data_IF_051479465173
#
_entry.id   IF_051479465173
#
_cell.length_a   1.000
_cell.length_b   1.000
_cell.length_c   1.000
_cell.angle_alpha   90.00
_cell.angle_beta   90.00
_cell.angle_gamma   90.00
#
_symmetry.space_group_name_H-M   'P 1'
#
loop_
_entity.id
_entity.type
_entity.pdbx_description
1 polymer ?
#
# COMPACT_ATOMS: atom_id res chain seq x y z
N UNK A 1 5.22 -24.82 -33.51
CA UNK A 1 5.86 -25.67 -32.08
C UNK A 1 5.89 -24.41 -31.19
N UNK A 2 4.82 -23.99 -30.16
CA UNK A 2 4.86 -23.50 -29.38
C UNK A 2 6.11 -23.83 -28.30
N UNK A 3 7.08 -22.46 -27.88
CA UNK A 3 8.21 -22.82 -26.94
C UNK A 3 7.62 -23.09 -25.84
N UNK A 4 7.94 -24.29 -25.35
CA UNK A 4 7.08 -24.89 -24.00
C UNK A 4 7.90 -23.58 -22.78
N UNK A 5 7.01 -23.14 -21.69
CA UNK A 5 7.54 -22.25 -21.15
C UNK A 5 8.51 -22.99 -19.68
N UNK A 6 9.53 -22.19 -19.39
CA UNK A 6 10.38 -22.58 -18.68
C UNK A 6 9.50 -23.12 -17.24
N UNK A 7 9.79 -24.56 -16.94
CA UNK A 7 9.13 -25.14 -15.56
C UNK A 7 9.20 -23.43 -14.45
N UNK A 8 7.53 -23.70 -14.04
CA UNK A 8 7.59 -22.40 -12.53
C UNK A 8 8.61 -23.10 -11.63
N UNK A 9 9.55 -22.09 -11.05
CA UNK A 9 10.18 -22.35 -10.22
C UNK A 9 9.54 -23.24 -8.60
N UNK A 10 9.78 -24.35 -8.09
CA UNK A 10 8.90 -24.43 -6.88
C UNK A 10 9.89 -24.51 -5.16
N UNK A 11 9.14 -23.98 -4.53
CA UNK A 11 9.22 -23.48 -3.08
C UNK A 11 8.71 -24.50 -2.37
N UNK A 12 9.70 -25.74 -1.73
CA UNK A 12 9.45 -26.77 -1.40
C UNK A 12 8.20 -27.66 -2.64
N UNK A 13 6.73 -27.10 -1.87
CA UNK A 13 5.54 -27.96 -2.81
C UNK A 13 4.69 -27.06 -3.11
N UNK A 14 5.15 -25.64 -3.63
CA UNK A 14 4.44 -24.67 -3.74
C UNK A 14 5.00 -24.29 -5.36
N UNK A 15 4.56 -24.21 -6.42
CA UNK A 15 4.63 -23.73 -7.67
C UNK A 15 4.55 -22.44 -8.20
N UNK A 16 5.52 -21.71 -7.41
CA UNK A 16 5.19 -20.16 -7.46
C UNK A 16 4.90 -19.92 -8.94
N UNK A 17 4.02 -18.98 -9.56
CA UNK A 17 3.67 -18.42 -10.49
C UNK A 17 3.60 -17.14 -10.75
N UNK A 18 3.22 -16.09 -11.04
CA UNK A 18 3.22 -14.43 -11.35
C UNK A 18 3.75 -13.94 -9.81
N UNK A 19 4.01 -12.76 -10.37
CA UNK A 19 4.38 -11.62 -8.97
C UNK A 19 3.13 -10.99 -8.81
N UNK A 20 2.44 -10.68 -8.15
CA UNK A 20 1.30 -10.34 -7.82
C UNK A 20 1.42 -9.16 -6.64
N UNK A 21 2.51 -8.70 -6.20
CA UNK A 21 2.84 -7.67 -5.14
C UNK A 21 4.12 -7.55 -5.11
N UNK A 22 5.18 -6.40 -5.21
CA UNK A 22 6.24 -6.10 -4.85
C UNK A 22 6.68 -5.17 -4.02
N UNK A 23 6.98 -5.66 -2.51
CA UNK A 23 7.17 -4.77 -0.95
C UNK A 23 8.80 -4.27 -0.94
N UNK A 24 9.22 -3.47 -0.40
CA UNK A 24 10.26 -2.95 0.18
C UNK A 24 11.00 -4.22 0.65
N UNK A 25 10.33 -5.47 1.43
CA UNK A 25 11.18 -6.25 1.58
C UNK A 25 10.62 -7.85 1.23
N UNK A 26 9.90 -7.99 0.41
CA UNK A 26 9.39 -9.07 0.03
C UNK A 26 8.90 -8.70 -1.36
N UNK A 27 8.81 -9.81 -1.97
CA UNK A 27 8.08 -10.52 -3.40
C UNK A 27 6.71 -10.87 -2.91
N UNK A 28 5.38 -10.89 -3.51
CA UNK A 28 4.39 -11.44 -3.24
C UNK A 28 4.13 -12.30 -4.74
N UNK A 29 4.01 -13.76 -4.68
CA UNK A 29 3.67 -14.44 -5.92
C UNK A 29 2.36 -15.35 -5.63
N UNK A 30 1.27 -15.39 -6.75
CA UNK A 30 0.78 -16.30 -6.94
C UNK A 30 1.22 -17.48 -6.81
N UNK A 31 0.89 -18.59 -6.21
CA UNK A 31 1.25 -20.10 -6.14
C UNK A 31 0.62 -21.27 -6.21
N UNK A 32 0.56 -22.03 -6.45
CA UNK A 32 0.31 -23.55 -6.25
C UNK A 32 0.19 -24.66 -5.49
N UNK A 33 -0.31 -24.88 -4.21
CA UNK A 33 0.00 -25.73 -3.47
C UNK A 33 0.00 -27.31 -4.43
N UNK A 34 0.52 -27.87 -4.73
CA UNK A 34 0.79 -29.17 -5.53
C UNK A 34 0.01 -30.23 -4.72
N UNK A 35 0.26 -30.70 -3.21
CA UNK A 35 -0.74 -31.52 -3.04
C UNK A 35 -2.07 -30.90 -2.12
N UNK A 36 -2.55 -29.93 -1.64
CA UNK A 36 -3.63 -29.51 -1.74
C UNK A 36 -4.51 -29.12 -2.72
N UNK A 37 -3.88 -28.91 -3.90
CA UNK A 37 -4.38 -28.61 -5.63
C UNK A 37 -5.28 -27.22 -4.94
N UNK A 38 -4.70 -26.31 -3.89
CA UNK A 38 -5.30 -24.67 -3.69
C UNK A 38 -4.78 -23.63 -4.20
N UNK A 39 -5.04 -22.59 -5.04
CA UNK A 39 -3.94 -21.54 -4.65
C UNK A 39 -3.85 -20.42 -3.67
N UNK A 40 -2.60 -20.64 -3.54
CA UNK A 40 -2.26 -19.85 -2.39
C UNK A 40 -1.19 -18.87 -3.06
N UNK A 41 -0.74 -17.84 -2.04
CA UNK A 41 0.01 -16.48 -2.12
C UNK A 41 1.47 -16.82 -1.58
N UNK A 42 2.09 -16.83 -2.15
CA UNK A 42 3.88 -16.67 -1.20
C UNK A 42 4.60 -15.26 -1.65
N UNK A 43 4.96 -15.02 -0.22
CA UNK A 43 5.22 -13.84 0.12
C UNK A 43 6.65 -14.29 0.19
N UNK A 44 7.75 -14.04 -0.08
CA UNK A 44 9.02 -14.32 -0.27
C UNK A 44 9.88 -13.15 0.19
N UNK A 45 10.74 -13.09 1.17
CA UNK A 45 11.70 -12.47 1.73
C UNK A 45 12.90 -11.68 0.37
N UNK A 46 12.94 -10.84 0.37
CA UNK A 46 13.91 -10.32 -0.42
C UNK A 46 15.01 -10.79 -0.65
N UNK A 47 16.27 -11.32 -1.57
CA UNK A 47 17.51 -11.57 -1.01
C UNK A 47 18.45 -10.82 -0.36
N UNK A 48 18.21 -9.90 -1.15
CA UNK A 48 19.64 -8.68 -0.05
C UNK A 48 19.07 -8.32 1.25
N UNK A 49 17.59 -8.84 2.21
CA UNK A 49 17.55 -8.65 3.38
C UNK A 49 17.44 -9.91 4.27
N UNK A 50 17.48 -10.82 2.73
CA UNK A 50 17.53 -12.49 3.93
C UNK A 50 18.81 -13.07 4.40
N UNK A 51 19.82 -12.15 4.09
CA UNK A 51 21.21 -12.08 4.49
C UNK A 51 21.42 -11.48 5.93
N UNK A 52 20.30 -10.50 6.84
CA UNK A 52 20.02 -9.77 7.60
C UNK A 52 19.20 -10.94 8.66
N UNK A 53 20.23 -11.40 9.80
CA UNK A 53 19.58 -11.81 10.75
C UNK A 53 18.06 -11.39 11.18
N UNK A 54 18.57 -10.23 11.74
CA UNK A 54 17.47 -9.29 12.43
C UNK A 54 15.96 -9.03 11.46
N UNK A 55 16.26 -8.82 10.12
CA UNK A 55 15.67 -8.90 9.56
C UNK A 55 14.56 -9.96 8.90
N UNK A 56 15.11 -10.84 9.21
CA UNK A 56 14.84 -12.36 8.56
C UNK A 56 13.88 -12.89 9.70
N UNK A 57 14.73 -12.85 10.93
CA UNK A 57 13.52 -12.89 12.32
C UNK A 57 12.48 -12.50 12.47
N UNK A 58 12.39 -11.40 12.41
CA UNK A 58 10.94 -10.13 11.86
C UNK A 58 9.99 -10.82 11.05
N UNK A 59 10.61 -10.97 9.89
CA UNK A 59 9.47 -12.06 8.74
C UNK A 59 9.04 -12.57 9.22
N UNK A 60 9.95 -13.75 9.80
CA UNK A 60 9.25 -14.85 10.33
C UNK A 60 8.29 -15.13 11.63
N UNK A 61 8.68 -14.03 12.50
CA UNK A 61 8.05 -13.08 13.65
C UNK A 61 6.43 -12.88 13.31
N UNK A 62 6.84 -12.05 12.23
CA UNK A 62 5.22 -11.39 11.83
C UNK A 62 4.33 -12.66 10.91
N UNK A 63 4.93 -13.50 10.55
CA UNK A 63 4.11 -15.14 9.88
C UNK A 63 3.55 -15.67 11.20
N UNK A 64 4.08 -15.69 12.43
CA UNK A 64 3.53 -16.68 13.31
C UNK A 64 3.23 -15.61 14.25
N UNK A 65 2.90 -14.54 14.28
CA UNK A 65 2.08 -13.37 14.48
C UNK A 65 0.72 -13.67 14.00
N UNK A 66 0.71 -13.31 12.87
CA UNK A 66 -0.55 -13.62 11.99
C UNK A 66 -1.23 -14.58 12.15
N UNK A 67 -0.57 -15.96 11.98
CA UNK A 67 -1.00 -17.30 12.34
C UNK A 67 -1.83 -17.70 13.37
N UNK A 68 -1.59 -16.81 14.63
CA UNK A 68 -2.32 -16.61 15.96
C UNK A 68 -3.49 -15.49 15.72
N UNK A 69 -3.77 -15.28 14.96
CA UNK A 69 -5.18 -14.19 14.82
C UNK A 69 -6.15 -15.28 13.51
N UNK A 70 -6.96 -15.53 14.48
CA UNK A 70 -8.28 -16.65 14.40
C UNK A 70 -9.11 -15.55 13.71
N UNK A 71 -9.22 -14.63 12.62
CA UNK A 71 -10.70 -14.06 11.88
C UNK A 71 -10.45 -14.18 10.91
N UNK A 72 -11.88 -14.34 9.89
CA UNK A 72 -12.37 -14.78 8.29
C UNK A 72 -11.64 -12.42 7.64
N UNK A 73 -11.38 -11.91 8.88
CA UNK A 73 -11.40 -10.50 7.86
C UNK A 73 -9.66 -10.16 8.39
N UNK A 74 -8.90 -11.20 8.66
CA UNK A 74 -7.59 -10.76 8.61
C UNK A 74 -6.82 -12.17 7.64
N UNK A 75 -5.93 -12.03 7.02
CA UNK A 75 -5.40 -13.10 5.38
C UNK A 75 -4.41 -14.19 6.70
N UNK A 76 -5.27 -15.34 6.39
CA UNK A 76 -5.04 -16.51 6.69
C UNK A 76 -3.40 -16.56 6.85
N UNK A 77 -2.30 -17.44 7.43
CA UNK A 77 -0.57 -17.86 7.48
C UNK A 77 -1.22 -19.12 7.18
N UNK A 78 -1.20 -20.33 5.82
CA UNK A 78 -0.95 -21.34 5.72
C UNK A 78 0.25 -22.38 6.06
N UNK A 79 1.57 -21.54 5.94
CA UNK A 79 2.79 -22.30 6.00
C UNK A 79 3.46 -21.30 6.24
N UNK A 80 4.89 -21.50 6.51
CA UNK A 80 6.22 -21.06 7.05
C UNK A 80 7.18 -21.52 6.49
N UNK A 81 8.08 -21.14 5.11
CA UNK A 81 9.19 -22.21 4.84
C UNK A 81 10.27 -21.22 4.67
N UNK A 82 11.56 -22.04 4.18
CA UNK A 82 12.34 -21.65 3.49
C UNK A 82 12.84 -22.13 2.29
N UNK A 83 13.32 -21.30 0.91
CA UNK A 83 13.93 -21.52 -0.17
C UNK A 83 15.45 -22.16 -0.11
N UNK A 84 16.24 -22.93 -1.19
CA UNK A 84 17.17 -23.63 -1.30
C UNK A 84 17.89 -22.49 -0.99
N UNK A 85 17.85 -21.43 -1.54
CA UNK A 85 18.83 -19.81 -1.34
C UNK A 85 18.98 -19.56 0.31
N UNK A 86 18.40 -20.37 0.94
CA UNK A 86 18.22 -19.60 2.53
C UNK A 86 17.42 -18.48 2.63
N UNK A 87 16.34 -18.23 1.39
CA UNK A 87 15.36 -16.66 1.76
C UNK A 87 14.01 -17.27 2.41
N UNK A 88 13.80 -16.71 3.87
CA UNK A 88 12.14 -17.26 4.12
C UNK A 88 11.08 -16.80 3.56
N UNK A 89 10.25 -17.75 3.56
CA UNK A 89 8.80 -17.43 2.67
C UNK A 89 7.87 -17.53 3.84
N UNK A 90 6.33 -16.83 3.00
CA UNK A 90 5.56 -16.63 4.01
C UNK A 90 4.34 -17.45 2.92
N UNK A 91 3.37 -18.83 3.21
CA UNK A 91 2.40 -19.08 2.65
C UNK A 91 0.99 -18.36 3.22
N UNK A 92 0.26 -17.49 2.09
CA UNK A 92 -1.02 -16.76 2.75
C UNK A 92 -2.23 -17.06 2.21
N UNK A 93 -3.37 -17.11 2.55
CA UNK A 93 -4.68 -17.08 1.85
C UNK A 93 -4.28 -16.38 0.46
N UNK A 94 -5.37 -16.50 -0.33
CA UNK A 94 -5.64 -15.49 -1.48
C UNK A 94 -6.99 -14.38 -1.85
N UNK A 95 -6.14 -13.35 -1.60
CA UNK A 95 -7.50 -12.93 -1.44
C UNK A 95 -7.59 -12.27 -3.22
N UNK A 96 -8.89 -12.60 -3.99
CA UNK A 96 -8.91 -12.88 -5.30
C UNK A 96 -9.57 -11.57 -5.59
N UNK A 97 -9.95 -10.62 -5.12
CA UNK A 97 -10.43 -9.22 -5.79
C UNK A 97 -9.99 -7.85 -5.29
N UNK A 98 -8.36 -8.27 -5.13
CA UNK A 98 -7.56 -7.07 -5.31
C UNK A 98 -7.17 -6.61 -3.48
N UNK A 99 -6.92 -4.95 -3.88
CA UNK A 99 -6.53 -4.40 -2.78
C UNK A 99 -7.58 -3.17 -2.91
N UNK A 100 -7.66 -2.52 -1.81
CA UNK A 100 -8.93 -1.14 -1.76
C UNK A 100 -8.48 -0.07 -2.38
N UNK A 101 -7.33 -0.20 -2.48
CA UNK A 101 -6.81 1.12 -3.17
C UNK A 101 -7.11 0.91 -4.25
N UNK A 102 -6.94 -0.29 -5.30
CA UNK A 102 -7.13 -0.75 -6.80
C UNK A 102 -8.31 -0.63 -6.86
N UNK A 103 -9.63 -1.14 -6.36
CA UNK A 103 -10.97 -0.78 -6.11
C UNK A 103 -11.17 0.68 -6.27
N UNK A 104 -10.60 1.36 -5.47
CA UNK A 104 -11.07 2.96 -5.14
C UNK A 104 -11.15 3.34 -6.62
N UNK A 105 -9.23 3.28 -6.92
CA UNK A 105 -8.94 4.22 -7.75
C UNK A 105 -9.84 4.22 -9.06
N UNK A 106 -10.10 2.60 -9.49
CA UNK A 106 -11.19 2.28 -10.63
C UNK A 106 -12.24 2.95 -10.49
N UNK A 107 -13.42 2.77 -9.23
CA UNK A 107 -14.65 3.20 -9.01
C UNK A 107 -14.43 4.67 -9.35
N UNK A 108 -13.43 5.48 -8.65
CA UNK A 108 -12.82 7.16 -8.90
C UNK A 108 -12.79 7.79 -10.46
N UNK A 109 -12.32 6.43 -11.40
CA UNK A 109 -11.66 6.94 -12.89
C UNK A 109 -13.34 6.80 -13.67
N UNK A 110 -14.26 5.91 -12.72
CA UNK A 110 -15.35 6.01 -13.55
C UNK A 110 -16.70 7.21 -12.81
N UNK A 111 -15.58 7.87 -12.17
CA UNK A 111 -16.50 9.47 -11.22
C UNK A 111 -17.43 8.82 -10.07
N UNK A 112 -17.19 7.46 -9.48
CA UNK A 112 -17.76 7.41 -8.21
C UNK A 112 -17.21 8.61 -7.29
N UNK A 113 -18.00 8.58 -5.88
CA UNK A 113 -18.08 9.12 -5.00
C UNK A 113 -18.38 8.33 -4.07
N UNK A 114 -17.99 8.18 -2.56
CA UNK A 114 -17.91 7.51 -1.20
C UNK A 114 -19.62 7.79 -0.68
N UNK A 115 -20.83 7.05 -0.90
CA UNK A 115 -21.55 6.68 -0.18
C UNK A 115 -21.49 6.29 0.78
N UNK A 116 -22.79 6.88 2.23
CA UNK A 116 -23.30 6.50 3.32
C UNK A 116 -22.57 4.54 3.55
N UNK A 117 -23.25 3.95 2.61
CA UNK A 117 -23.29 2.38 2.40
C UNK A 117 -21.79 1.86 2.44
N UNK A 118 -21.17 2.49 1.68
CA UNK A 118 -19.76 1.96 1.03
C UNK A 118 -18.64 2.64 2.54
N UNK A 119 -18.96 3.61 3.13
CA UNK A 119 -18.24 4.07 4.41
C UNK A 119 -18.86 2.99 5.60
N UNK A 120 -19.91 2.47 5.69
CA UNK A 120 -20.07 1.93 6.58
C UNK A 120 -19.59 0.25 6.03
N UNK A 121 -19.62 -0.13 5.03
CA UNK A 121 -18.97 -1.55 4.72
C UNK A 121 -17.67 -1.63 4.93
N UNK A 122 -16.50 -0.72 4.51
CA UNK A 122 -15.50 -0.69 4.88
C UNK A 122 -14.99 -0.45 6.50
N UNK A 123 -15.98 0.49 7.17
CA UNK A 123 -15.86 0.56 8.60
C UNK A 123 -15.93 -0.66 9.41
N UNK A 124 -17.25 -1.28 9.05
CA UNK A 124 -17.49 -2.67 9.85
C UNK A 124 -16.37 -3.45 9.34
N UNK A 125 -15.70 -3.73 8.25
CA UNK A 125 -14.64 -4.89 8.07
C UNK A 125 -13.38 -4.48 8.79
N UNK A 126 -13.10 -3.05 8.42
CA UNK A 126 -11.97 -2.73 9.50
C UNK A 126 -11.97 -2.73 10.42
N UNK A 127 -12.77 -2.39 11.35
CA UNK A 127 -13.28 -2.87 13.02
C UNK A 127 -12.99 -4.28 13.46
N UNK A 128 -13.54 -5.27 12.34
CA UNK A 128 -13.31 -6.95 12.75
C UNK A 128 -12.13 -7.21 12.75
N UNK A 129 -11.67 -6.63 11.76
CA UNK A 129 -10.14 -6.99 11.25
C UNK A 129 -9.07 -6.71 12.84
N UNK A 130 -8.97 -5.19 12.76
CA UNK A 130 -8.45 -4.28 13.76
C UNK A 130 -8.73 -5.08 15.46
N UNK A 131 -10.23 -5.42 15.39
CA UNK A 131 -10.47 -6.06 16.76
C UNK A 131 -9.66 -7.55 17.24
N UNK A 132 -9.95 -8.08 15.70
CA UNK A 132 -9.03 -9.56 15.72
C UNK A 132 -7.58 -9.50 16.01
N UNK A 133 -6.86 -8.42 15.67
CA UNK A 133 -5.54 -8.17 15.57
C UNK A 133 -5.46 -7.69 17.18
N UNK A 134 -6.00 -6.87 18.10
CA UNK A 134 -6.07 -6.63 19.14
C UNK A 134 -6.32 -7.20 19.98
N UNK A 135 -7.35 -8.23 19.69
CA UNK A 135 -7.75 -9.42 20.85
C UNK A 135 -6.39 -10.31 20.60
N UNK A 136 -5.40 -10.41 19.40
CA UNK A 136 -4.59 -11.56 19.89
C UNK A 136 -3.03 -10.47 20.23
N UNK A 137 -3.51 -9.48 21.16
CA UNK A 137 -2.82 -8.60 21.84
C UNK A 137 -1.08 -8.01 20.80
N UNK A 138 -1.75 -8.16 19.34
CA UNK A 138 -1.11 -7.61 18.75
C UNK A 138 -1.20 -5.97 18.04
N UNK A 139 -0.17 -5.24 17.42
CA UNK A 139 -0.45 -3.80 16.77
C UNK A 139 -0.25 -3.71 15.29
N UNK A 140 -1.22 -3.28 14.43
CA UNK A 140 -0.69 -3.73 12.65
C UNK A 140 -0.10 -2.66 12.47
N UNK A 141 0.20 -1.49 12.91
CA UNK A 141 1.64 -0.69 12.74
C UNK A 141 1.17 0.21 11.27
N UNK A 142 0.89 -0.69 9.94
CA UNK A 142 1.04 -0.38 8.61
C UNK A 142 -0.50 -0.26 8.11
N UNK A 143 -1.46 0.29 8.58
CA UNK A 143 -2.86 0.34 7.96
C UNK A 143 -2.80 1.22 6.79
N UNK A 144 -3.36 0.63 5.77
CA UNK A 144 -3.17 1.40 4.40
C UNK A 144 -4.44 0.77 3.18
N UNK A 145 -5.09 1.75 2.76
CA UNK A 145 -5.81 1.23 1.72
C UNK A 145 -5.18 -0.03 0.87
N UNK A 146 -3.26 0.02 0.50
CA UNK A 146 -3.19 -1.10 -0.23
C UNK A 146 -3.22 -2.39 0.78
N UNK A 147 -2.97 -2.38 2.32
CA UNK A 147 -2.84 -3.80 2.91
C UNK A 147 -4.25 -4.16 3.29
N UNK A 148 -5.26 -3.54 2.64
CA UNK A 148 -6.69 -3.53 3.30
C UNK A 148 -7.14 -4.16 1.70
N UNK A 149 -7.59 -5.68 1.85
CA UNK A 149 -7.37 -6.78 0.46
C UNK A 149 -9.12 -6.90 0.39
N UNK A 150 -9.56 -7.16 -0.48
CA UNK A 150 -10.50 -7.50 -0.73
C UNK A 150 -11.06 -9.38 -1.71
N UNK A 151 -11.84 -9.96 -1.08
CA UNK A 151 -11.73 -11.34 -0.90
C UNK A 151 -13.51 -11.77 -1.32
N UNK A 152 -13.65 -12.96 -2.05
CA UNK A 152 -14.84 -13.50 -2.60
C UNK A 152 -15.41 -14.18 -0.70
N UNK A 153 -16.73 -14.25 -0.26
CA UNK A 153 -17.02 -14.05 0.81
C UNK A 153 -18.37 -15.11 0.49
N UNK A 154 -18.88 -16.18 1.29
CA UNK A 154 -20.06 -16.57 1.28
C UNK A 154 -21.29 -15.14 1.14
N UNK A 155 -22.40 -15.57 0.08
CA UNK A 155 -22.95 -14.85 -0.08
C UNK A 155 -23.96 -13.98 0.99
N UNK A 156 -24.32 -12.46 1.22
CA UNK A 156 -24.75 -12.17 2.25
C UNK A 156 -24.27 -11.95 3.61
N UNK A 157 -22.67 -11.83 3.16
CA UNK A 157 -21.66 -11.42 4.04
C UNK A 157 -21.66 -9.91 4.15
N UNK A 158 -22.29 -9.29 3.70
CA UNK A 158 -22.46 -7.82 3.73
C UNK A 158 -23.74 -7.65 4.58
N UNK A 159 -24.57 -7.14 5.73
CA UNK A 159 -25.80 -6.95 5.80
C UNK A 159 -25.83 -5.33 5.07
N UNK A 160 -27.08 -4.92 4.48
CA UNK A 160 -27.26 -3.58 4.26
C UNK A 160 -27.95 -3.66 2.85
N UNK A 161 -27.48 -2.21 2.35
CA UNK A 161 -27.50 -1.47 1.20
C UNK A 161 -26.14 -1.97 0.43
N UNK A 162 -26.61 -2.14 -0.86
CA UNK A 162 -25.40 -2.61 -1.83
C UNK A 162 -24.35 -1.31 -1.66
N UNK A 163 -23.23 -1.84 -1.00
CA UNK A 163 -22.13 -1.03 -1.64
C UNK A 163 -21.39 -1.13 -2.68
N UNK A 164 -20.14 -0.05 -3.36
CA UNK A 164 -19.56 -0.33 -4.61
C UNK A 164 -18.61 -0.64 -4.19
N UNK A 165 -17.83 -0.47 -3.05
CA UNK A 165 -16.55 -0.43 -2.67
C UNK A 165 -16.45 -2.32 -2.01
N UNK A 166 -17.09 -2.77 -1.07
CA UNK A 166 -17.38 -3.90 -0.63
C UNK A 166 -18.36 -4.58 -1.07
N UNK A 167 -18.63 -5.99 -2.31
CA UNK A 167 -19.87 -6.09 -2.70
C UNK A 167 -20.34 -6.82 -1.68
N UNK A 168 -21.86 -7.26 -2.18
CA UNK A 168 -22.48 -8.37 -1.05
C UNK A 168 -21.68 -9.88 -1.08
N UNK A 169 -21.11 -9.96 -2.12
CA UNK A 169 -19.96 -11.88 -2.15
C UNK A 169 -18.97 -11.47 -1.90
N UNK A 170 -18.63 -10.34 -1.46
CA UNK A 170 -16.74 -9.73 -1.18
C UNK A 170 -16.74 -9.58 0.60
N UNK A 171 -16.00 -10.10 1.09
CA UNK A 171 -15.45 -9.40 2.48
C UNK A 171 -14.04 -8.65 1.79
N UNK A 172 -14.06 -7.96 3.21
CA UNK A 172 -12.61 -7.01 3.21
C UNK A 172 -11.87 -7.91 4.37
N UNK A 173 -10.80 -7.95 4.07
CA UNK A 173 -9.47 -8.58 4.35
C UNK A 173 -7.97 -7.72 5.07
N UNK A 174 -7.64 -8.11 5.99
CA UNK A 174 -6.37 -7.38 6.55
C UNK A 174 -4.85 -7.92 6.02
N UNK A 175 -4.28 -7.58 5.31
CA UNK A 175 -3.22 -8.37 5.23
C UNK A 175 -1.63 -7.43 6.12
N UNK A 176 -0.83 -7.55 6.24
CA UNK A 176 0.58 -7.33 6.72
C UNK A 176 0.34 -6.86 7.85
N UNK A 177 1.23 -7.15 8.64
CA UNK A 177 1.48 -6.45 10.20
C UNK A 177 2.82 -5.81 9.75
N UNK A 178 2.72 -4.33 10.09
CA UNK A 178 3.94 -3.56 9.77
C UNK A 178 5.47 -3.95 10.91
N UNK A 179 5.43 -4.95 11.18
CA UNK A 179 6.51 -5.44 12.22
C UNK A 179 7.56 -5.28 11.44
N UNK A 180 8.25 -5.47 10.04
CA UNK A 180 8.95 -5.38 9.22
C UNK A 180 9.50 -4.21 9.01
N UNK A 181 8.50 -3.64 8.63
CA UNK A 181 8.91 -1.86 8.52
C UNK A 181 9.51 -1.09 9.29
N UNK A 182 8.94 -1.58 10.58
CA UNK A 182 9.52 -0.78 12.12
C UNK A 182 11.40 -1.08 12.15
N UNK A 183 11.60 -2.15 11.52
CA UNK A 183 13.31 -2.39 11.47
C UNK A 183 13.99 -1.59 10.12
N UNK A 184 13.13 -1.35 9.01
CA UNK A 184 14.21 -0.70 8.00
C UNK A 184 14.03 1.02 8.46
N UNK A 185 13.20 1.25 9.15
CA UNK A 185 13.59 3.16 9.74
C UNK A 185 14.85 2.86 11.47
N UNK A 186 14.69 1.44 12.21
CA UNK A 186 15.79 1.63 13.27
C UNK A 186 17.38 1.33 12.65
N UNK A 187 17.06 0.66 11.58
CA UNK A 187 18.66 0.41 11.49
C UNK A 187 18.94 1.42 9.89
N UNK A 188 18.38 2.57 9.59
CA UNK A 188 18.82 3.84 9.13
C UNK A 188 18.92 3.47 7.39
N UNK A 189 18.10 2.37 7.35
CA UNK A 189 17.44 1.79 6.28
C UNK A 189 16.20 2.75 5.55
N UNK A 190 16.31 4.18 4.72
CA UNK A 190 15.36 4.96 4.67
C UNK A 190 14.79 4.06 3.13
N UNK A 191 13.37 3.44 4.21
CA UNK A 191 12.06 2.59 3.06
C UNK A 191 11.99 3.95 2.31
N UNK A 192 11.97 4.85 1.16
CA UNK A 192 11.17 5.66 0.44
C UNK A 192 9.34 4.49 -0.16
N UNK A 193 8.63 4.99 0.13
CA UNK A 193 7.40 4.45 0.16
C UNK A 193 6.84 3.58 1.29
N UNK A 194 6.49 4.43 2.18
CA UNK A 194 5.28 4.17 3.11
C UNK A 194 4.45 4.97 2.94
N UNK A 195 3.18 4.66 2.81
CA UNK A 195 1.68 5.00 2.33
C UNK A 195 1.86 6.54 3.50
N UNK A 196 2.34 7.78 3.07
CA UNK A 196 2.33 8.75 3.89
C UNK A 196 0.70 9.29 3.84
N UNK A 197 0.80 9.22 5.16
CA UNK A 197 -0.89 10.20 5.10
C UNK A 197 -2.15 8.94 6.36
N UNK A 198 -1.16 7.87 6.31
CA UNK A 198 -1.68 6.55 6.74
C UNK A 198 -1.34 6.35 8.01
N UNK A 199 -0.02 6.89 8.64
CA UNK A 199 0.37 6.63 9.93
C UNK A 199 0.38 7.79 10.64
N UNK A 200 0.45 7.62 12.30
CA UNK A 200 0.12 8.32 12.72
C UNK A 200 1.52 9.15 13.76
N UNK A 201 1.60 9.90 14.05
CA UNK A 201 2.89 10.79 14.88
C UNK A 201 3.43 10.47 15.79
N UNK A 202 2.86 9.56 16.35
CA UNK A 202 3.72 8.91 17.41
C UNK A 202 4.18 7.97 17.11
N UNK A 203 4.37 7.21 15.72
CA UNK A 203 4.84 6.03 15.07
C UNK A 203 6.32 6.63 14.05
N UNK A 204 6.31 8.42 14.39
CA UNK A 204 7.54 8.86 14.18
C UNK A 204 9.21 9.08 15.19
N UNK A 205 8.49 9.14 16.37
CA UNK A 205 9.29 9.43 17.43
C UNK A 205 9.77 8.30 18.78
N UNK A 206 10.67 8.20 19.91
CA UNK A 206 11.03 7.46 20.60
C UNK A 206 9.48 6.84 21.65
N UNK A 207 8.74 6.40 21.30
CA UNK A 207 7.67 5.56 21.72
C UNK A 207 7.31 4.39 22.13
N UNK A 208 6.67 3.53 22.85
CA UNK A 208 5.42 2.41 22.51
C UNK A 208 4.29 2.81 21.80
N UNK A 209 4.35 2.57 20.37
CA UNK A 209 3.10 2.41 19.91
C UNK A 209 1.90 1.66 20.51
N UNK A 210 0.77 2.04 20.45
CA UNK A 210 -0.09 0.86 21.28
C UNK A 210 -1.70 0.91 20.42
N UNK A 211 -2.21 0.01 20.41
CA UNK A 211 -3.54 -0.15 19.50
C UNK A 211 -4.46 0.74 18.96
N UNK A 212 -4.26 2.09 19.53
CA UNK A 212 -4.80 3.37 19.47
C UNK A 212 -4.07 3.88 17.77
N UNK A 213 -2.97 3.20 17.50
CA UNK A 213 -2.10 3.97 16.50
C UNK A 213 -3.11 3.20 15.21
N UNK A 214 -3.25 2.06 14.95
CA UNK A 214 -4.60 1.48 14.13
C UNK A 214 -5.44 2.57 14.14
N UNK A 215 -6.47 2.75 15.21
CA UNK A 215 -7.36 3.47 15.00
C UNK A 215 -7.17 4.68 14.56
N UNK A 216 -6.26 5.86 14.93
CA UNK A 216 -5.99 6.44 13.93
C UNK A 216 -5.57 6.27 12.36
N UNK A 217 -4.98 5.25 11.97
CA UNK A 217 -5.30 4.72 10.60
C UNK A 217 -6.54 4.16 10.00
N UNK A 218 -7.31 4.07 10.77
CA UNK A 218 -8.46 3.82 10.32
C UNK A 218 -9.23 4.61 10.24
N UNK A 219 -8.74 6.02 11.00
CA UNK A 219 -9.70 7.07 10.51
C UNK A 219 -9.34 7.32 9.57
N UNK A 220 -7.92 7.75 9.54
CA UNK A 220 -7.37 8.58 8.03
C UNK A 220 -7.49 7.05 6.98
N UNK A 221 -7.75 6.03 6.64
CA UNK A 221 -8.58 5.34 5.71
C UNK A 221 -9.33 5.81 5.06
N UNK A 222 -10.71 5.92 6.16
CA UNK A 222 -11.84 6.35 5.53
C UNK A 222 -12.13 8.12 5.56
N UNK A 223 -11.12 8.62 5.58
CA UNK A 223 -11.05 10.33 5.20
C UNK A 223 -10.25 10.48 4.03
N UNK A 224 -9.54 9.33 3.69
CA UNK A 224 -8.94 9.19 2.71
C UNK A 224 -10.29 8.68 1.58
N UNK A 225 -10.88 7.47 1.86
CA UNK A 225 -12.27 6.96 0.51
C UNK A 225 -13.03 7.97 0.59
N UNK A 226 -13.36 8.87 2.01
CA UNK A 226 -15.03 9.86 2.05
C UNK A 226 -14.48 11.32 1.19
N UNK A 227 -12.68 11.25 0.70
CA UNK A 227 -12.75 12.38 -0.08
C UNK A 227 -13.10 12.60 -1.34
N UNK A 228 -14.15 14.09 -1.60
CA UNK A 228 -14.75 14.66 -2.55
C UNK A 228 -16.24 14.36 -2.86
N UNK A 229 -16.50 13.01 -1.30
CA UNK A 229 -17.84 12.88 -1.10
C UNK A 229 -18.61 14.13 0.00
N UNK A 230 -20.31 13.83 -0.61
CA UNK A 230 -21.20 14.71 0.17
C UNK A 230 -21.56 13.88 1.57
N UNK A 231 -21.10 13.99 2.47
CA UNK A 231 -21.36 13.03 3.76
C UNK A 231 -21.47 13.50 4.85
N UNK A 232 -22.24 13.48 5.70
CA UNK A 232 -22.69 14.44 7.23
C UNK A 232 -21.80 14.63 7.89
N UNK A 233 -21.79 16.24 8.48
CA UNK A 233 -20.39 16.54 9.01
C UNK A 233 -20.29 15.62 10.48
N UNK A 234 -21.35 15.06 10.91
CA UNK A 234 -21.20 14.45 11.83
C UNK A 234 -19.88 12.86 11.78
N UNK A 235 -19.69 12.48 10.55
CA UNK A 235 -18.75 11.56 10.42
C UNK A 235 -17.89 12.15 10.28
N UNK A 236 -17.17 13.46 10.11
CA UNK A 236 -15.78 14.25 10.43
C UNK A 236 -15.74 14.61 11.30
N UNK A 237 -16.45 14.91 12.09
CA UNK A 237 -16.49 14.88 13.81
C UNK A 237 -15.99 14.13 14.54
N UNK A 238 -16.37 12.53 13.77
CA UNK A 238 -16.31 11.30 14.35
C UNK A 238 -14.70 10.42 14.18
N UNK A 239 -14.11 10.43 12.92
CA UNK A 239 -12.80 10.72 12.02
C UNK A 239 -11.97 11.60 12.94
N UNK A 240 -12.02 12.57 12.80
CA UNK A 240 -11.31 13.68 13.91
C UNK A 240 -11.00 13.40 15.05
N UNK A 241 -11.66 12.47 15.88
CA UNK A 241 -11.37 12.19 17.34
C UNK A 241 -10.38 11.20 17.33
N UNK A 242 -10.16 10.45 16.23
CA UNK A 242 -9.43 9.24 16.25
C UNK A 242 -7.60 9.71 15.38
N UNK A 243 -8.14 10.85 14.68
CA UNK A 243 -6.95 11.66 13.92
C UNK A 243 -5.88 12.69 15.37
N UNK A 244 -6.51 12.52 16.40
CA UNK A 244 -6.26 13.32 17.28
C UNK A 244 -4.49 12.90 17.58
N UNK A 245 -3.70 14.31 17.84
CA UNK A 245 -2.18 13.31 17.83
C UNK A 245 -1.87 12.56 19.02
N UNK A 246 -2.29 13.07 20.31
CA UNK A 246 -2.30 12.54 21.15
C UNK A 246 -3.18 11.58 21.42
N UNK A 247 -3.20 10.19 21.55
CA UNK A 247 -3.28 8.47 21.40
C UNK A 247 -4.51 9.01 22.55
N UNK A 248 -4.23 9.48 23.75
CA UNK A 248 -5.19 9.39 24.95
C UNK A 248 -6.90 9.88 24.67
N UNK A 249 -6.79 10.93 23.48
CA UNK A 249 -7.78 11.44 23.28
C UNK A 249 -8.77 10.51 22.16
N UNK A 250 -8.16 9.57 21.47
CA UNK A 250 -8.69 8.84 20.52
C UNK A 250 -9.72 7.84 21.24
N UNK A 251 -10.25 7.45 20.34
CA UNK A 251 -11.55 6.15 20.54
C UNK A 251 -10.57 5.01 21.63
N UNK A 252 -11.09 4.45 22.43
CA UNK A 252 -10.44 3.17 23.32
C UNK A 252 -10.09 2.33 22.40
N UNK A 253 -10.93 1.78 21.83
CA UNK A 253 -11.19 0.67 20.93
C UNK A 253 -11.48 0.93 19.38
N UNK A 254 -11.71 -0.66 18.84
CA UNK A 254 -12.62 -0.39 17.61
C UNK A 254 -13.54 -0.41 17.75
N UNK A 255 -14.42 -0.83 18.52
CA UNK A 255 -15.59 -0.77 18.22
C UNK A 255 -16.13 0.25 18.79
N UNK A 256 -15.69 1.23 19.88
CA UNK A 256 -16.31 2.83 20.01
C UNK A 256 -16.05 3.14 19.21
N UNK A 257 -14.80 3.04 18.07
CA UNK A 257 -14.29 3.92 16.62
C UNK A 257 -16.14 3.34 15.80
N UNK A 258 -16.22 2.07 15.54
CA UNK A 258 -17.28 2.27 14.61
C UNK A 258 -18.68 2.54 15.07
N UNK A 259 -19.02 2.17 16.39
CA UNK A 259 -20.21 3.13 17.18
C UNK A 259 -20.79 4.22 17.27
N UNK A 260 -19.32 5.28 17.11
CA UNK A 260 -19.37 6.77 16.63
C UNK A 260 -19.69 7.07 15.09
N UNK A 261 -18.99 6.11 13.95
CA UNK A 261 -19.05 6.19 12.80
C UNK A 261 -20.81 5.61 12.13
N UNK A 262 -21.32 4.37 12.45
CA UNK A 262 -22.35 4.10 12.32
C UNK A 262 -23.82 5.10 13.09
N UNK A 263 -23.23 5.91 14.38
CA UNK A 263 -23.74 6.92 14.68
C UNK A 263 -23.89 8.42 13.63
N UNK A 264 -22.74 8.70 13.62
CA UNK A 264 -22.75 9.90 12.53
C UNK A 264 -23.39 9.55 11.34
N UNK A 265 -23.69 8.02 10.61
CA UNK A 265 -24.47 7.34 9.06
C UNK A 265 -25.41 7.42 9.47
N UNK A 266 -26.57 7.24 10.63
CA UNK A 266 -27.38 6.87 11.15
C UNK A 266 -28.71 7.92 10.92
N UNK A 267 -29.85 7.34 10.22
CA UNK A 267 -31.42 8.01 10.01
C UNK A 267 -31.69 9.16 10.34
N UNK A 268 -30.71 9.65 11.73
CA UNK A 268 -31.63 10.65 13.00
C UNK A 268 -30.22 12.48 12.09
N UNK A 269 -28.84 11.78 11.29
CA UNK A 269 -28.48 12.99 10.97
C UNK A 269 -28.71 13.83 10.03
N UNK A 270 -29.58 13.62 9.07
CA UNK A 270 -30.00 15.01 8.41
C UNK A 270 -30.47 16.42 8.99
N UNK A 271 -29.13 17.05 8.34
CA UNK A 271 -29.24 18.79 9.14
C UNK A 271 -30.35 19.25 8.53
N UNK A 272 -30.95 19.93 9.97
CA UNK A 272 -31.51 21.10 10.18
C UNK A 272 -30.93 22.32 9.10
N UNK A 273 -32.04 22.98 9.16
CA UNK A 273 -31.65 24.09 7.82
C UNK A 273 -30.89 25.10 8.24
N UNK A 274 -30.28 25.27 6.89
CA UNK A 274 -28.98 26.52 6.94
C UNK A 274 -28.70 27.96 7.87
N UNK A 275 -28.05 28.19 8.64
CA UNK A 275 -27.78 29.08 8.82
C UNK A 275 -26.28 29.52 8.51
N UNK A 276 -26.32 30.33 7.30
CA UNK A 276 -24.78 30.92 6.54
C UNK A 276 -24.25 31.39 7.59
N UNK A 277 -22.55 30.74 7.68
CA UNK A 277 -22.24 31.34 8.37
C UNK A 277 -20.72 30.81 7.63
N UNK A 278 -19.99 31.38 7.09
CA UNK A 278 -18.27 32.05 6.77
C UNK A 278 -17.51 30.48 6.62
N UNK A 279 -17.14 30.40 5.44
CA UNK A 279 -15.71 29.12 5.51
C UNK A 279 -14.69 29.94 6.85
N UNK A 280 -14.30 28.87 7.38
CA UNK A 280 -13.07 28.32 7.63
C UNK A 280 -12.28 27.41 6.86
N UNK A 281 -11.90 27.91 5.36
CA UNK A 281 -10.78 26.58 4.67
C UNK A 281 -9.60 27.00 5.01
N UNK A 282 -8.96 26.21 5.66
CA UNK A 282 -7.37 26.20 5.71
C UNK A 282 -7.05 25.36 6.71
N UNK A 283 -6.86 24.06 6.76
CA UNK A 283 -5.98 23.17 7.68
C UNK A 283 -6.12 21.83 6.75
N UNK A 284 -7.02 21.58 5.33
CA UNK A 284 -6.87 20.24 5.13
C UNK A 284 -5.65 20.95 3.31
N UNK A 285 -6.06 22.11 3.19
CA UNK A 285 -5.10 22.58 2.05
C UNK A 285 -3.91 22.49 2.00
N UNK A 286 -3.18 22.45 3.43
CA UNK A 286 -1.87 22.96 3.52
C UNK A 286 -1.20 21.66 2.82
N UNK A 287 -1.42 20.44 3.31
CA UNK A 287 -0.92 19.34 2.85
C UNK A 287 -0.77 18.68 0.82
N UNK A 288 -2.17 19.32 0.48
CA UNK A 288 -1.51 19.26 -1.02
C UNK A 288 -1.31 20.93 -1.73
N UNK A 289 -1.05 21.69 -1.14
CA UNK A 289 -0.64 22.85 -1.59
C UNK A 289 1.16 22.94 -1.66
N UNK A 290 1.58 21.97 -0.93
CA UNK A 290 3.03 22.12 -0.85
C UNK A 290 4.00 21.09 -1.91
N UNK A 291 3.24 20.74 -2.52
CA UNK A 291 3.85 19.73 -4.00
C UNK A 291 3.56 20.52 -5.06
N UNK A 292 2.51 21.74 -5.42
CA UNK A 292 2.34 22.74 -6.63
C UNK A 292 2.71 23.77 -7.08
N UNK A 293 3.86 24.29 -5.86
CA UNK A 293 4.19 25.13 -5.70
C UNK A 293 5.68 25.60 -5.64
N UNK A 294 6.38 24.97 -7.19
CA UNK A 294 7.85 25.64 -7.42
C UNK A 294 7.87 25.22 -8.84
N UNK A 295 7.58 25.99 -10.32
CA UNK A 295 7.67 25.44 -10.98
C UNK A 295 6.98 25.47 -12.15
N UNK A 296 6.58 26.58 -12.33
CA UNK A 296 5.16 27.30 -13.66
C UNK A 296 6.10 28.37 -13.90
N UNK A 297 7.14 28.18 -14.66
CA UNK A 297 7.85 28.96 -15.85
C UNK A 297 9.02 28.10 -17.22
N UNK A 298 8.44 27.96 -18.03
CA UNK A 298 8.85 27.60 -19.56
C UNK A 298 8.86 26.28 -19.87
N UNK A 299 8.08 25.51 -19.54
CA UNK A 299 8.36 23.99 -20.02
C UNK A 299 6.84 23.29 -20.59
N UNK A 300 5.64 24.38 -20.76
CA UNK A 300 4.74 24.10 -21.14
C UNK A 300 4.28 24.17 -22.43
N UNK A 301 5.22 25.09 -23.27
CA UNK A 301 4.94 24.86 -24.43
C UNK A 301 5.94 23.68 -25.38
N UNK A 302 7.00 23.17 -24.75
CA UNK A 302 7.44 21.99 -25.68
C UNK A 302 6.87 20.59 -25.37
N UNK A 303 5.72 20.36 -24.54
CA UNK A 303 5.38 19.48 -24.46
C UNK A 303 3.69 19.25 -25.20
N UNK A 304 2.90 20.40 -25.89
CA UNK A 304 2.18 20.32 -27.17
C UNK A 304 2.60 19.75 -28.46
N UNK A 305 3.90 19.89 -28.91
CA UNK A 305 4.13 20.20 -29.70
C UNK A 305 5.25 18.87 -30.33
N UNK A 306 5.38 17.52 -29.61
CA UNK A 306 5.53 16.22 -29.91
C UNK A 306 4.71 15.74 -30.97
N UNK A 307 4.67 15.11 -32.18
CA UNK A 307 3.91 14.26 -33.10
C UNK A 307 3.70 13.13 -32.15
N UNK A 308 2.46 13.00 -31.88
CA UNK A 308 1.73 11.54 -31.82
C UNK A 308 2.16 10.57 -32.79
N UNK A 309 3.07 10.03 -32.61
CA UNK A 309 2.90 8.69 -33.24
C UNK A 309 2.08 8.08 -33.06
N UNK A 310 1.31 7.39 -34.39
CA UNK A 310 0.34 6.80 -34.34
C UNK A 310 1.01 5.46 -34.83
N UNK A 311 1.10 4.48 -33.24
CA UNK A 311 1.86 2.72 -33.28
C UNK A 311 2.05 2.80 -32.44
N UNK A 312 0.90 1.94 -31.41
CA UNK A 312 0.86 1.78 -30.09
C UNK A 312 1.74 0.97 -29.42
N UNK A 313 3.15 0.78 -29.43
CA UNK A 313 3.86 0.20 -28.60
C UNK A 313 4.48 0.29 -27.26
N UNK A 314 4.01 -0.24 -25.97
CA UNK A 314 4.40 0.41 -24.82
C UNK A 314 5.97 0.67 -25.07
N UNK A 315 6.27 1.77 -23.74
CA UNK A 315 7.63 1.95 -24.05
C UNK A 315 7.97 2.22 -22.45
N UNK A 316 9.39 2.01 -22.02
CA UNK A 316 9.99 2.36 -20.98
C UNK A 316 10.65 3.10 -20.85
N UNK A 317 11.42 4.87 -20.07
CA UNK A 317 12.50 5.00 -20.32
C UNK A 317 12.79 5.62 -19.09
N UNK A 318 14.05 6.28 -18.64
CA UNK A 318 13.97 6.71 -16.68
C UNK A 318 14.71 8.26 -17.37
N UNK A 319 14.30 9.32 -17.44
CA UNK A 319 14.44 10.60 -17.06
C UNK A 319 15.32 11.22 -15.66
N UNK A 320 16.81 11.68 -15.70
CA UNK A 320 16.53 12.51 -14.75
C UNK A 320 18.37 13.01 -14.56
N UNK A 321 19.08 13.45 -13.69
CA UNK A 321 20.50 13.93 -13.67
C UNK A 321 21.31 12.43 -14.09
N UNK A 322 22.16 12.28 -14.97
CA UNK A 322 23.55 11.65 -15.07
C UNK A 322 24.87 11.12 -14.17
N UNK A 323 24.93 12.33 -13.09
CA UNK A 323 25.85 12.46 -11.87
C UNK A 323 25.01 12.95 -10.77
N UNK A 324 25.50 12.36 -9.36
CA UNK A 324 25.16 13.01 -8.13
C UNK A 324 26.52 13.16 -7.56
N UNK A 325 26.10 14.02 -6.05
CA UNK A 325 27.15 14.16 -5.21
C UNK A 325 26.94 13.22 -3.73
N UNK A 326 28.24 12.90 -3.15
CA UNK A 326 27.76 11.72 -1.91
C UNK A 326 27.13 12.82 -1.11
N UNK A 327 25.68 12.42 -0.15
CA UNK A 327 25.15 12.90 0.91
C UNK A 327 23.79 13.98 0.07
N UNK A 328 23.79 14.32 -1.49
CA UNK A 328 22.79 14.88 -1.84
C UNK A 328 21.78 14.06 -2.52
N UNK A 329 20.40 14.16 -2.34
CA UNK A 329 19.43 13.34 -3.24
C UNK A 329 19.06 14.00 -3.87
N UNK A 330 18.86 12.83 -5.53
CA UNK A 330 18.50 13.09 -6.74
C UNK A 330 17.45 11.95 -6.78
N UNK A 331 16.59 12.48 -7.85
CA UNK A 331 15.41 12.80 -8.18
C UNK A 331 15.70 11.94 -9.46
N UNK A 332 14.74 10.61 -10.19
CA UNK A 332 14.44 9.58 -11.32
C UNK A 332 12.90 9.54 -11.49
N UNK A 333 12.65 9.91 -12.52
CA UNK A 333 11.27 9.88 -12.56
C UNK A 333 11.38 9.15 -13.97
N UNK A 334 10.06 7.99 -13.69
CA UNK A 334 9.79 6.88 -14.95
C UNK A 334 8.84 7.68 -16.13
N UNK A 335 9.34 7.28 -16.85
CA UNK A 335 8.68 7.95 -18.23
C UNK A 335 7.94 6.24 -19.39
N UNK A 336 6.62 5.71 -18.74
CA UNK A 336 5.75 4.77 -19.04
C UNK A 336 5.00 4.84 -19.78
N UNK A 337 4.77 4.43 -21.04
CA UNK A 337 3.83 4.48 -21.83
C UNK A 337 3.28 3.17 -22.28
N UNK A 338 2.06 2.83 -21.98
CA UNK A 338 1.01 1.50 -22.26
C UNK A 338 1.57 0.38 -21.61
N UNK A 339 2.04 0.21 -19.91
CA UNK A 339 2.16 -0.26 -19.33
C UNK A 339 1.36 0.39 -17.88
N UNK A 340 0.47 -0.70 -17.70
CA UNK A 340 -0.21 -0.65 -16.02
C UNK A 340 0.90 -0.44 -15.05
N UNK A 341 1.94 -1.54 -14.71
CA UNK A 341 2.77 -1.62 -13.64
C UNK A 341 4.01 -1.53 -14.11
N UNK A 342 4.94 -1.18 -13.08
CA UNK A 342 6.53 -1.04 -13.24
C UNK A 342 7.33 -0.98 -12.02
N UNK A 343 8.43 -1.83 -12.80
CA UNK A 343 9.42 -1.68 -11.05
C UNK A 343 10.12 -1.29 -11.31
N UNK A 344 10.86 -0.37 -10.17
CA UNK A 344 12.50 0.67 -10.07
C UNK A 344 13.25 -0.91 -9.25
N UNK A 345 14.69 -1.09 -10.21
CA UNK A 345 15.69 -1.84 -8.90
C UNK A 345 16.75 -0.66 -8.93
N UNK A 346 16.76 -0.15 -7.95
CA UNK A 346 17.94 0.23 -7.13
C UNK A 346 19.12 0.10 -7.23
N UNK A 347 19.97 0.85 -7.00
CA UNK A 347 21.54 0.30 -6.81
C UNK A 347 21.76 -0.20 -5.21
N UNK A 348 20.90 -0.21 -4.69
CA UNK A 348 20.65 -0.77 -3.03
C UNK A 348 19.90 -1.87 -2.83
N UNK A 349 19.51 -2.64 -3.96
CA UNK A 349 18.52 -3.60 -4.25
C UNK A 349 17.53 -3.52 -3.70
N UNK A 350 16.94 -2.92 -3.29
CA UNK A 350 15.48 -2.36 -3.18
C UNK A 350 15.07 -2.06 -4.55
N UNK A 351 13.56 -2.44 -4.18
CA UNK A 351 12.75 -2.72 -5.64
C UNK A 351 11.47 -1.34 -4.96
N UNK A 352 11.18 -0.77 -5.95
CA UNK A 352 9.81 0.04 -5.75
C UNK A 352 8.97 0.44 -6.80
N UNK A 353 7.64 -0.07 -6.55
CA UNK A 353 6.37 -0.27 -7.81
C UNK A 353 6.14 0.70 -7.67
N UNK A 354 5.47 1.25 -9.21
CA UNK A 354 4.60 1.94 -9.39
C UNK A 354 4.86 3.85 -9.44
N UNK A 355 5.59 3.84 -8.91
CA UNK A 355 5.81 5.20 -8.26
C UNK A 355 6.33 5.79 -9.56
N UNK A 356 6.13 6.91 -10.03
CA UNK A 356 6.56 7.77 -10.97
C UNK A 356 7.96 8.45 -11.01
N UNK A 357 8.34 8.61 -9.56
CA UNK A 357 9.69 9.24 -9.38
C UNK A 357 10.28 8.07 -8.01
N UNK A 358 11.60 8.05 -8.37
CA UNK A 358 12.35 8.04 -6.86
C UNK A 358 13.42 8.87 -6.81
N UNK A 359 13.60 9.19 -5.19
CA UNK A 359 14.54 9.74 -4.62
C UNK A 359 15.35 8.87 -4.06
N UNK A 360 17.21 9.07 -4.59
CA UNK A 360 18.16 8.56 -4.03
C UNK A 360 19.16 9.57 -3.43
N UNK A 361 20.03 8.77 -2.18
CA UNK A 361 20.80 9.67 -1.80
C UNK A 361 21.94 8.44 -2.05
N UNK A 362 23.31 9.00 -2.92
CA UNK A 362 24.72 8.27 -2.64
C UNK A 362 24.74 8.20 -1.76
N UNK A 363 25.14 7.00 -0.99
CA UNK A 363 26.63 6.93 0.45
C UNK A 363 27.85 7.00 0.48
N UNK A 364 28.04 6.62 -1.13
CA UNK A 364 29.49 6.23 -1.38
C UNK A 364 29.95 7.21 -2.84
N UNK A 365 31.02 7.62 -3.21
CA UNK A 365 31.37 7.58 -4.60
C UNK A 365 31.28 6.03 -5.30
N UNK A 366 31.03 6.62 -6.79
CA UNK A 366 31.46 5.50 -7.67
C UNK A 366 30.49 5.13 -8.86
N UNK A 367 29.80 4.49 -9.23
CA UNK A 367 28.81 4.49 -10.19
C UNK A 367 27.82 3.23 -9.80
N UNK A 368 26.68 3.74 -10.08
CA UNK A 368 25.33 3.10 -9.40
C UNK A 368 24.27 2.90 -10.92
N UNK A 369 23.83 2.15 -10.76
CA UNK A 369 22.84 1.94 -12.57
C UNK A 369 21.61 1.24 -11.03
N UNK A 370 20.45 2.18 -11.87
CA UNK A 370 19.01 2.07 -11.57
C UNK A 370 18.14 1.08 -12.66
N UNK A 371 17.37 0.45 -12.67
CA UNK A 371 16.85 -0.05 -13.74
C UNK A 371 15.36 -0.04 -13.19
N UNK A 372 14.72 0.11 -14.34
CA UNK A 372 13.53 0.37 -14.72
C UNK A 372 12.15 -0.83 -15.41
N UNK A 373 11.64 -1.78 -14.45
CA UNK A 373 11.59 -2.98 -15.56
C UNK A 373 9.67 -2.81 -15.79
N UNK A 374 8.66 -2.62 -16.69
CA UNK A 374 7.44 -2.98 -16.61
C UNK A 374 7.13 -3.83 -18.08
N UNK A 375 5.59 -4.37 -17.33
CA UNK A 375 5.32 -5.66 -18.77
C UNK A 375 4.36 -4.77 -19.54
N UNK A 376 4.29 -4.85 -20.95
CA UNK A 376 3.17 -4.51 -21.82
C UNK A 376 2.05 -5.53 -21.59
N UNK A 377 0.54 -5.19 -22.17
CA UNK A 377 -0.58 -5.79 -21.93
C UNK A 377 -0.36 -7.09 -22.83
N UNK A 378 0.95 -7.31 -24.03
CA UNK A 378 0.80 -8.66 -24.21
C UNK A 378 1.71 -9.39 -24.18
N UNK A 379 2.51 -9.12 -22.77
CA UNK A 379 3.55 -9.95 -21.57
C UNK A 379 4.84 -9.44 -22.13
N UNK A 380 5.06 -8.79 -22.95
CA UNK A 380 5.79 -8.18 -23.31
C UNK A 380 7.36 -7.29 -22.35
N UNK A 381 8.04 -8.05 -22.20
CA UNK A 381 9.52 -6.98 -21.34
C UNK A 381 9.59 -5.91 -21.34
N UNK A 382 9.64 -4.90 -21.06
CA UNK A 382 10.11 -3.83 -20.79
C UNK A 382 11.13 -3.28 -19.77
N UNK A 383 12.17 -2.79 -20.31
CA UNK A 383 13.49 -2.33 -19.19
C UNK A 383 14.37 -1.23 -19.80
N UNK A 384 14.48 -0.70 -19.22
CA UNK A 384 15.57 0.74 -19.11
C UNK A 384 16.28 0.84 -17.69
N UNK A 385 17.78 1.28 -18.51
CA UNK A 385 18.76 1.42 -17.39
C UNK A 385 19.17 2.75 -17.30
N UNK A 386 19.29 3.69 -15.89
CA UNK A 386 20.21 4.72 -15.77
C UNK A 386 21.38 4.62 -15.07
N UNK A 387 22.60 5.05 -15.48
CA UNK A 387 23.80 5.10 -14.88
C UNK A 387 23.55 6.67 -14.36
N UNK A 388 24.42 6.23 -12.82
CA UNK A 388 24.22 7.86 -12.20
C UNK A 388 26.07 7.45 -12.04
N UNK A 389 27.44 8.64 -11.60
CA UNK A 389 28.41 8.65 -11.22
C UNK A 389 27.98 9.31 -10.35
N UNK A 390 28.60 8.88 -9.06
CA UNK A 390 28.81 9.83 -7.96
C UNK A 390 29.82 10.00 -7.45
N UNK A 391 30.06 11.69 -7.27
CA UNK A 391 31.18 12.38 -7.23
C UNK A 391 31.43 12.07 -5.68
N UNK A 392 32.94 12.56 -4.75
CA UNK A 392 32.76 13.06 -3.64
C UNK A 392 32.01 15.05 -3.41
N UNK A 393 31.93 14.80 -2.60
CA UNK A 393 30.82 15.89 -2.01
C UNK A 393 32.10 17.08 -1.48
N UNK A 394 32.20 18.47 -1.70
CA UNK A 394 33.17 19.55 -1.23
C UNK A 394 33.48 19.76 -0.09
#
# INVERSE_FOLDING_TARGET
MAAAAAPEPLLGRYRVGDVIGVGSFATVHRAVDERLDDVVVVKVLAENHSLNPEVRERFIAEGRALRRVASPHVVAVHDIGESDRQQPYLVLELADRGTLAARVAALRADGWTATPADVLAVARGLAAAVEAVHAARLVHRDLSPGNVLLRTGPEGAVEGVPAAVVRPDERLVLADLGMSKDLARSSGLTVAGGTEGFRPPEQDGPGTVDTRADLWAMSALLSWLVDGADLPRSLDAALRRSLADAPARRHPDAAAWLADVEGALGPGTTGGPDRARRRPGAVVAAVTAAVLGLGAGAGVTAWLDRPRAAGGGASVDISGPGTATVGEPVTLTADVAGAEHWVWTLPTGTYVADDERVRLTASSTGAAEVVLEARAPDGTALTAVHRLRVGAGS
#
